data_IF_083988750138
#
_entry.id   IF_083988750138
#
_cell.length_a   1.000
_cell.length_b   1.000
_cell.length_c   1.000
_cell.angle_alpha   90.00
_cell.angle_beta   90.00
_cell.angle_gamma   90.00
#
_symmetry.space_group_name_H-M   'P 1'
#
loop_
_entity.id
_entity.type
_entity.pdbx_description
1 polymer ?
#
# COMPACT_ATOMS: atom_id res chain seq x y z
N UNK A 1 -16.52 -6.26 -22.74
CA UNK A 1 -16.19 -7.09 -22.04
C UNK A 1 -15.34 -8.20 -23.14
N UNK A 2 -14.06 -8.35 -22.92
CA UNK A 2 -13.66 -9.70 -23.64
C UNK A 2 -14.25 -10.95 -22.69
N UNK A 3 -14.64 -11.75 -23.87
CA UNK A 3 -15.29 -13.63 -23.41
C UNK A 3 -14.00 -14.06 -22.44
N UNK A 4 -14.28 -14.70 -21.36
CA UNK A 4 -13.06 -15.70 -20.56
C UNK A 4 -12.06 -16.70 -21.59
N UNK A 5 -12.70 -17.00 -22.30
CA UNK A 5 -12.19 -17.60 -23.54
C UNK A 5 -11.11 -17.16 -24.60
N UNK A 6 -11.22 -15.87 -24.68
CA UNK A 6 -9.69 -15.07 -25.33
C UNK A 6 -7.78 -15.34 -24.30
N UNK A 7 -8.64 -15.44 -22.94
CA UNK A 7 -7.58 -16.04 -22.04
C UNK A 7 -6.61 -17.39 -22.13
N UNK A 8 -7.38 -18.21 -22.59
CA UNK A 8 -7.13 -19.68 -22.58
C UNK A 8 -6.09 -20.21 -23.55
N UNK A 9 -5.79 -18.82 -24.56
CA UNK A 9 -4.77 -18.98 -25.90
C UNK A 9 -3.40 -18.52 -25.35
N UNK A 10 -3.22 -18.34 -23.64
CA UNK A 10 -2.15 -18.12 -23.07
C UNK A 10 -1.65 -19.23 -22.89
N UNK A 11 -0.48 -19.31 -23.35
CA UNK A 11 0.62 -20.88 -23.26
C UNK A 11 1.68 -20.13 -22.64
N UNK A 12 1.99 -21.21 -21.13
CA UNK A 12 3.25 -20.95 -20.71
C UNK A 12 4.37 -21.43 -21.50
N UNK A 13 4.81 -20.41 -22.07
CA UNK A 13 6.54 -20.93 -22.91
C UNK A 13 7.35 -21.61 -22.00
N UNK A 14 7.69 -21.20 -20.98
CA UNK A 14 8.91 -21.30 -19.56
C UNK A 14 8.32 -21.25 -18.30
N UNK A 15 8.66 -22.29 -17.56
CA UNK A 15 8.42 -22.20 -16.44
C UNK A 15 9.97 -22.27 -15.68
N UNK A 16 9.84 -21.42 -14.77
CA UNK A 16 10.97 -21.64 -13.86
C UNK A 16 11.53 -21.72 -12.07
N UNK A 17 11.07 -23.01 -12.02
CA UNK A 17 10.77 -23.53 -10.52
C UNK A 17 12.79 -22.77 -9.65
N UNK A 18 11.89 -21.80 -8.39
CA UNK A 18 13.02 -21.41 -7.53
C UNK A 18 13.50 -22.74 -7.07
N UNK A 19 14.30 -23.07 -7.07
CA UNK A 19 15.30 -24.08 -6.10
C UNK A 19 15.99 -23.69 -4.59
N UNK A 20 16.04 -22.49 -4.91
CA UNK A 20 16.64 -21.66 -3.23
C UNK A 20 15.06 -21.57 -2.60
N UNK A 21 14.25 -21.36 -3.07
CA UNK A 21 13.19 -20.75 -1.82
C UNK A 21 12.92 -21.32 -0.76
N UNK A 22 12.68 -20.94 0.37
CA UNK A 22 12.48 -21.29 1.72
C UNK A 22 11.62 -19.91 2.09
N UNK A 23 10.73 -20.60 2.96
CA UNK A 23 10.04 -19.37 3.63
C UNK A 23 10.20 -19.26 5.17
N UNK A 24 11.08 -18.51 5.17
CA UNK A 24 11.94 -18.07 6.56
C UNK A 24 11.07 -17.36 7.57
N UNK A 25 10.19 -17.82 8.18
CA UNK A 25 9.17 -16.89 8.67
C UNK A 25 10.09 -15.51 9.95
N UNK A 26 11.00 -16.25 10.59
CA UNK A 26 12.18 -15.44 11.47
C UNK A 26 12.38 -14.59 10.77
N UNK A 27 13.04 -14.37 9.81
CA UNK A 27 14.23 -13.89 8.39
C UNK A 27 13.02 -12.89 8.10
N UNK A 28 11.95 -12.69 7.78
CA UNK A 28 10.80 -12.10 7.07
C UNK A 28 10.40 -10.84 8.38
N UNK A 29 10.10 -11.41 9.39
CA UNK A 29 9.96 -10.85 10.99
C UNK A 29 11.26 -10.34 11.39
N UNK A 30 11.82 -10.27 10.95
CA UNK A 30 13.06 -9.75 11.02
C UNK A 30 13.64 -8.04 10.42
N UNK A 31 12.88 -8.33 9.19
CA UNK A 31 13.09 -7.17 8.63
C UNK A 31 11.75 -6.44 8.68
N UNK A 32 10.59 -7.12 8.52
CA UNK A 32 9.25 -6.20 9.64
C UNK A 32 8.59 -6.60 10.44
N UNK A 33 9.03 -6.55 11.33
CA UNK A 33 8.85 -7.19 13.07
C UNK A 33 7.57 -7.28 13.13
N UNK A 34 7.15 -8.22 14.34
CA UNK A 34 6.35 -7.97 14.69
C UNK A 34 5.55 -7.49 15.45
N UNK A 35 6.44 -6.48 16.27
CA UNK A 35 5.88 -5.44 16.87
C UNK A 35 5.00 -4.29 16.20
N UNK A 36 5.91 -3.70 15.04
CA UNK A 36 5.27 -2.89 13.57
C UNK A 36 4.44 -3.28 13.47
N UNK A 37 4.59 -4.08 12.55
CA UNK A 37 2.76 -4.63 12.48
C UNK A 37 1.34 -5.05 13.83
N UNK A 38 1.92 -5.21 14.54
CA UNK A 38 1.00 -4.88 15.72
C UNK A 38 0.64 -3.15 15.74
N UNK A 39 1.57 -2.70 15.93
CA UNK A 39 1.31 -1.08 16.30
C UNK A 39 0.40 -0.56 15.16
N UNK A 40 0.97 -1.32 13.83
CA UNK A 40 -0.15 -0.70 12.46
C UNK A 40 -1.69 -0.98 12.90
N UNK A 41 -1.63 -2.14 12.97
CA UNK A 41 -3.04 -2.79 13.43
C UNK A 41 -3.64 -1.80 14.60
N UNK A 42 -3.09 -1.43 16.11
CA UNK A 42 -3.29 -1.11 16.88
C UNK A 42 -3.81 0.41 16.27
N UNK A 43 -2.99 1.09 15.62
CA UNK A 43 -3.59 3.21 15.34
C UNK A 43 -4.33 2.51 14.18
N UNK A 44 -4.29 1.59 12.80
CA UNK A 44 -5.05 2.00 11.96
C UNK A 44 -6.47 1.56 12.73
N UNK A 45 -6.92 0.29 13.13
CA UNK A 45 -8.15 0.02 13.59
C UNK A 45 -8.60 0.89 14.71
N UNK A 46 -8.45 2.30 15.51
CA UNK A 46 -8.94 2.86 15.89
C UNK A 46 -9.70 4.56 14.98
N UNK A 47 -9.03 4.00 13.81
CA UNK A 47 -8.96 5.18 12.81
C UNK A 47 -10.52 5.48 12.73
N UNK A 48 -11.34 6.45 12.60
CA UNK A 48 -12.57 7.18 12.28
C UNK A 48 -13.18 6.50 11.01
N UNK A 49 -13.93 5.35 11.12
CA UNK A 49 -14.46 4.64 9.63
C UNK A 49 -13.93 3.40 9.07
N UNK A 50 -13.00 2.94 10.18
CA UNK A 50 -12.21 1.60 10.08
C UNK A 50 -13.41 0.34 9.87
N UNK A 51 -13.32 0.17 9.12
CA UNK A 51 -14.13 -1.64 8.71
C UNK A 51 -13.10 -2.07 8.05
N UNK A 52 -13.59 -3.39 8.39
CA UNK A 52 -12.25 -4.91 7.66
C UNK A 52 -13.30 -4.58 6.29
N UNK A 53 -12.48 -4.90 5.46
CA UNK A 53 -13.29 -4.96 3.76
C UNK A 53 -13.61 -5.75 3.42
N UNK A 54 -14.19 -6.48 2.14
CA UNK A 54 -15.61 -7.25 2.33
C UNK A 54 -14.32 -9.01 1.59
N UNK A 55 -14.15 -10.08 2.38
CA UNK A 55 -13.79 -11.17 1.69
C UNK A 55 -14.90 -12.00 0.80
N UNK A 56 -14.67 -11.78 -0.89
CA UNK A 56 -15.56 -12.16 -1.62
C UNK A 56 -15.47 -13.44 -2.19
N UNK A 57 -16.04 -14.74 -2.05
CA UNK A 57 -15.50 -15.61 -2.67
C UNK A 57 -16.22 -16.14 -3.59
N UNK A 58 -15.82 -15.71 -4.51
CA UNK A 58 -15.76 -15.99 -6.49
C UNK A 58 -16.30 -17.55 -6.97
N UNK A 59 -17.39 -17.77 -6.55
CA UNK A 59 -18.46 -19.08 -6.59
C UNK A 59 -18.09 -19.24 -7.80
N UNK A 60 -18.45 -18.43 -9.38
CA UNK A 60 -18.65 -18.77 -10.76
C UNK A 60 -17.13 -19.13 -11.15
N UNK A 61 -15.98 -18.01 -10.87
CA UNK A 61 -14.71 -18.56 -11.04
C UNK A 61 -14.42 -20.50 -10.93
N UNK A 62 -14.99 -20.43 -9.21
CA UNK A 62 -14.12 -21.49 -8.74
C UNK A 62 -14.76 -22.87 -9.08
N UNK A 63 -16.41 -22.49 -9.97
CA UNK A 63 -16.75 -23.34 -10.59
C UNK A 63 -15.87 -23.68 -12.06
N UNK A 64 -15.53 -22.76 -12.81
CA UNK A 64 -14.93 -22.41 -14.19
C UNK A 64 -13.50 -22.74 -14.21
N UNK A 65 -12.84 -22.89 -13.29
CA UNK A 65 -11.29 -23.16 -12.99
C UNK A 65 -11.03 -24.76 -12.23
N UNK A 66 -12.35 -24.96 -11.57
CA UNK A 66 -12.30 -26.23 -10.83
C UNK A 66 -11.28 -26.37 -10.00
N UNK A 67 -11.25 -25.38 -8.68
CA UNK A 67 -10.98 -24.56 -7.79
C UNK A 67 -11.72 -25.28 -6.60
N UNK A 68 -11.23 -24.98 -5.29
CA UNK A 68 -12.54 -25.60 -4.30
C UNK A 68 -12.55 -24.32 -4.17
N UNK A 69 -11.82 -23.08 -3.25
CA UNK A 69 -12.28 -21.70 -3.10
C UNK A 69 -11.22 -20.73 -3.80
N UNK A 70 -11.75 -19.24 -4.22
CA UNK A 70 -10.79 -18.15 -5.10
C UNK A 70 -11.85 -17.26 -4.14
N UNK A 71 -11.00 -16.21 -2.85
CA UNK A 71 -11.62 -15.22 -2.60
C UNK A 71 -11.21 -13.52 -3.07
N UNK A 72 -11.85 -12.48 -2.95
CA UNK A 72 -11.06 -11.60 -3.65
C UNK A 72 -11.54 -10.92 -2.13
N UNK A 73 -10.22 -10.24 -2.56
CA UNK A 73 -10.25 -9.25 -0.92
C UNK A 73 -10.65 -7.92 -1.54
N UNK A 74 -12.09 -6.81 -1.41
CA UNK A 74 -12.33 -6.44 -1.96
C UNK A 74 -11.74 -4.76 -1.35
N UNK A 75 -10.34 -4.21 -1.40
CA UNK A 75 -10.04 -2.95 -1.20
C UNK A 75 -10.66 -1.97 -1.96
N UNK A 76 -11.22 -1.78 -2.66
CA UNK A 76 -12.31 -0.85 -3.00
C UNK A 76 -13.30 -0.17 -2.21
N UNK A 77 -13.40 -0.75 -0.87
CA UNK A 77 -13.98 -0.47 0.38
C UNK A 77 -13.07 0.44 0.94
N UNK A 78 -12.00 0.39 1.00
CA UNK A 78 -11.27 0.53 2.02
C UNK A 78 -11.10 2.62 1.98
N UNK A 79 -11.68 2.98 3.30
CA UNK A 79 -12.26 4.31 3.90
C UNK A 79 -13.02 4.72 2.52
N UNK A 80 -12.97 6.22 2.56
CA UNK A 80 -13.15 6.91 1.00
C UNK A 80 -12.35 6.94 0.03
N UNK A 81 -11.00 5.84 0.15
CA UNK A 81 -10.15 6.42 -0.94
C UNK A 81 -10.05 5.36 -2.14
N UNK A 82 -10.97 4.21 -1.45
CA UNK A 82 -11.15 3.16 -2.72
C UNK A 82 -9.44 2.24 -3.16
N UNK A 83 -8.84 2.49 -1.58
CA UNK A 83 -7.61 1.78 -2.12
C UNK A 83 -6.82 1.35 -1.06
N UNK A 84 -5.89 0.17 -0.94
CA UNK A 84 -5.19 -0.14 -0.27
C UNK A 84 -3.93 0.76 0.31
N UNK A 85 -4.04 1.56 -0.40
CA UNK A 85 -3.30 2.63 0.03
C UNK A 85 -3.21 3.96 1.41
N UNK A 86 -4.74 3.93 1.25
CA UNK A 86 -4.75 4.44 2.65
C UNK A 86 -3.94 3.67 3.94
N UNK A 87 -3.89 2.11 4.25
CA UNK A 87 -3.42 1.71 5.06
C UNK A 87 -2.07 2.32 5.18
N UNK A 88 -1.11 2.53 4.55
CA UNK A 88 0.13 2.51 4.56
C UNK A 88 0.93 4.23 3.84
N UNK A 89 0.11 4.73 3.29
CA UNK A 89 0.58 6.17 3.50
C UNK A 89 0.11 7.22 4.37
N UNK A 90 -1.40 7.16 4.92
CA UNK A 90 -1.89 7.41 6.01
C UNK A 90 -0.76 7.02 7.55
N UNK A 91 -0.57 6.22 7.55
CA UNK A 91 -0.28 5.40 8.93
C UNK A 91 1.18 5.81 8.84
N UNK A 92 1.98 5.76 7.60
CA UNK A 92 3.43 6.56 7.97
C UNK A 92 3.15 7.84 7.81
N UNK A 93 2.17 8.88 7.72
CA UNK A 93 1.96 10.02 8.30
C UNK A 93 1.87 9.98 9.35
N UNK A 94 0.89 9.28 9.53
CA UNK A 94 0.22 9.44 11.73
C UNK A 94 1.67 8.33 12.43
N UNK A 95 2.67 8.05 12.04
CA UNK A 95 3.82 7.62 12.62
C UNK A 95 4.97 8.65 12.85
N UNK A 96 4.96 9.65 11.68
CA UNK A 96 6.45 10.80 11.75
C UNK A 96 5.36 11.40 12.13
N UNK A 97 4.54 11.79 12.19
CA UNK A 97 4.08 13.19 13.37
C UNK A 97 3.83 13.44 14.64
N UNK A 98 3.92 11.86 15.08
CA UNK A 98 3.52 11.69 16.38
C UNK A 98 4.59 12.51 17.36
N UNK A 99 5.70 12.69 17.10
CA UNK A 99 7.24 13.36 17.66
C UNK A 99 7.25 14.58 17.67
N UNK A 100 6.33 15.28 16.47
CA UNK A 100 6.88 16.32 16.02
C UNK A 100 5.31 17.02 15.88
N UNK A 101 5.73 18.34 16.35
CA UNK A 101 4.26 19.70 16.12
C UNK A 101 4.78 19.75 15.38
N UNK A 102 3.49 20.94 14.20
CA UNK A 102 3.60 21.55 13.41
C UNK A 102 4.79 21.53 11.88
N UNK A 103 4.58 20.21 11.58
CA UNK A 103 5.49 19.55 10.37
C UNK A 103 4.69 19.28 9.27
N UNK A 104 5.83 19.58 7.92
CA UNK A 104 4.91 19.50 6.66
C UNK A 104 5.24 18.50 6.30
N UNK A 105 4.50 17.66 5.42
CA UNK A 105 4.16 16.00 5.08
C UNK A 105 4.61 16.61 3.09
N UNK A 106 5.76 15.79 2.13
CA UNK A 106 5.81 15.82 1.20
C UNK A 106 5.75 14.26 0.68
N UNK A 107 5.65 14.53 -0.84
CA UNK A 107 5.62 13.18 -1.67
C UNK A 107 5.93 13.63 -2.84
N UNK A 108 6.17 12.64 -3.38
CA UNK A 108 6.14 12.60 -5.19
C UNK A 108 5.17 11.68 -5.54
N UNK A 109 4.37 11.52 -6.23
CA UNK A 109 3.11 10.68 -6.66
C UNK A 109 1.89 11.34 -7.17
N UNK A 110 1.33 10.40 -8.31
CA UNK A 110 0.04 11.50 -8.62
C UNK A 110 -0.84 10.05 -8.67
N UNK A 111 -0.63 9.28 -7.80
CA UNK A 111 -1.69 8.26 -7.76
C UNK A 111 -1.99 7.84 -6.14
N UNK A 112 -2.93 6.36 -5.99
CA UNK A 112 -3.61 6.13 -4.50
C UNK A 112 -2.11 6.39 -3.50
N UNK A 113 -0.98 6.62 -3.69
CA UNK A 113 -0.12 7.00 -2.39
C UNK A 113 -0.21 8.29 -2.24
N UNK A 114 -0.26 9.06 -2.79
CA UNK A 114 -0.09 10.80 -2.73
C UNK A 114 -1.72 11.43 -1.83
N UNK A 115 -2.60 10.27 -2.66
CA UNK A 115 -4.21 10.75 -2.20
C UNK A 115 -3.90 10.26 -0.85
N UNK A 116 -3.55 9.19 -0.26
CA UNK A 116 -3.44 8.12 1.01
C UNK A 116 -2.24 9.61 1.49
N UNK A 117 -1.51 10.04 1.52
CA UNK A 117 -0.58 10.86 2.31
C UNK A 117 -1.38 12.68 2.68
N UNK A 118 -1.85 12.64 1.98
CA UNK A 118 -2.94 13.90 1.44
C UNK A 118 -3.58 14.14 2.43
N UNK A 119 -4.92 12.40 2.36
CA UNK A 119 -5.86 11.75 4.09
C UNK A 119 -4.98 11.73 5.16
N UNK A 120 -3.66 11.27 4.95
CA UNK A 120 -3.38 10.71 6.54
C UNK A 120 -2.45 12.55 7.01
N UNK A 121 -2.36 13.66 6.02
CA UNK A 121 -2.26 14.50 6.97
C UNK A 121 -3.39 15.88 7.09
N UNK A 122 -3.92 15.28 6.53
CA UNK A 122 -5.96 15.69 6.71
C UNK A 122 -6.07 15.80 8.35
N UNK A 123 -6.58 14.11 8.24
CA UNK A 123 -6.67 13.47 9.32
C UNK A 123 -6.43 14.22 10.79
N UNK A 124 -4.93 14.67 10.26
CA UNK A 124 -3.85 15.52 11.73
C UNK A 124 -3.81 17.16 11.37
N UNK A 125 -4.29 17.17 10.80
CA UNK A 125 -4.35 18.82 10.38
C UNK A 125 -3.05 19.29 10.07
N UNK A 126 -2.22 18.15 9.50
CA UNK A 126 -0.75 18.84 8.64
C UNK A 126 -0.96 19.31 7.64
N UNK A 127 -0.01 20.23 7.30
CA UNK A 127 -0.06 20.88 6.23
C UNK A 127 0.87 19.59 5.35
N UNK A 128 0.23 19.04 3.92
CA UNK A 128 0.67 18.56 2.59
C UNK A 128 1.22 19.16 1.73
N UNK A 129 1.99 18.65 0.82
CA UNK A 129 2.90 19.30 -0.09
C UNK A 129 2.89 17.85 -1.57
N UNK A 130 2.21 17.69 -2.45
CA UNK A 130 2.22 16.34 -3.22
C UNK A 130 3.08 17.24 -4.49
N UNK A 131 3.87 16.75 -4.64
CA UNK A 131 4.74 16.84 -6.13
C UNK A 131 4.19 15.93 -7.18
N UNK A 132 4.12 16.47 -8.27
CA UNK A 132 3.60 15.72 -9.88
C UNK A 132 4.59 16.58 -10.81
N UNK A 133 4.51 14.99 -11.86
CA UNK A 133 4.91 15.66 -13.33
C UNK A 133 3.86 16.31 -13.86
N UNK A 134 4.49 17.30 -14.90
CA UNK A 134 2.71 18.22 -15.65
C UNK A 134 2.34 17.60 -16.21
N UNK A 135 2.54 16.40 -16.61
CA UNK A 135 1.66 15.61 -17.35
C UNK A 135 0.58 14.93 -16.76
N UNK A 136 0.66 14.90 -15.41
CA UNK A 136 -0.27 14.27 -14.27
C UNK A 136 -1.62 15.48 -15.00
N UNK A 137 -2.91 14.68 -15.13
CA UNK A 137 -4.38 14.87 -15.27
C UNK A 137 -4.55 15.78 -14.28
N UNK A 138 -5.88 16.79 -14.91
CA UNK A 138 -5.97 17.47 -13.56
C UNK A 138 -7.45 16.93 -12.96
N UNK A 139 -8.21 15.82 -13.01
CA UNK A 139 -8.14 15.20 -12.23
C UNK A 139 -7.70 13.89 -11.18
N UNK A 140 -6.87 14.05 -11.66
CA UNK A 140 -5.28 13.50 -10.46
C UNK A 140 -5.20 14.28 -9.68
N UNK A 141 -4.90 15.63 -9.97
CA UNK A 141 -4.47 16.48 -9.22
C UNK A 141 -5.90 16.80 -8.10
N UNK A 142 -7.05 17.12 -8.72
CA UNK A 142 -8.22 17.24 -7.75
C UNK A 142 -8.45 16.31 -6.93
N UNK A 143 -8.20 14.77 -7.25
CA UNK A 143 -8.49 14.29 -6.29
C UNK A 143 -7.56 14.17 -5.24
N UNK A 144 -6.33 14.61 -5.36
CA UNK A 144 -5.44 14.77 -4.01
C UNK A 144 -5.48 15.89 -3.41
N UNK A 145 -6.33 17.11 -4.13
CA UNK A 145 -6.31 18.48 -3.42
C UNK A 145 -8.03 18.29 -2.23
N UNK A 146 -8.49 17.35 -3.11
CA UNK A 146 -9.47 17.40 -2.07
C UNK A 146 -9.38 16.83 -0.45
N UNK A 147 -8.03 16.80 -0.47
CA UNK A 147 -7.75 16.16 0.80
C UNK A 147 -6.86 17.54 1.91
N UNK A 148 -7.20 18.33 0.63
CA UNK A 148 -6.01 19.56 1.79
C UNK A 148 -5.00 19.54 1.50
N UNK A 149 -4.34 18.77 -0.03
CA UNK A 149 -3.26 18.67 -0.11
C UNK A 149 -2.61 19.99 -1.39
N UNK A 150 -1.75 20.64 -0.92
CA UNK A 150 -0.82 21.62 -2.33
C UNK A 150 -0.35 20.88 -3.30
N UNK A 151 -0.97 20.82 -4.22
CA UNK A 151 -0.09 20.42 -5.45
C UNK A 151 0.42 20.95 -6.19
N UNK A 152 1.86 20.79 -6.51
CA UNK A 152 2.94 21.54 -6.72
C UNK A 152 3.31 20.83 -8.14
N UNK A 153 3.08 21.07 -9.27
CA UNK A 153 3.25 20.52 -10.76
C UNK A 153 4.83 21.15 -10.96
N UNK A 154 5.64 19.95 -11.63
CA UNK A 154 6.79 20.49 -11.66
C UNK A 154 7.26 19.99 -13.05
N UNK A 155 7.70 20.52 -14.06
CA UNK A 155 8.39 20.61 -15.63
C UNK A 155 9.24 19.33 -15.34
N UNK A 156 8.66 18.45 -16.57
CA UNK A 156 9.24 17.03 -16.83
C UNK A 156 8.76 15.97 -16.11
N UNK A 157 9.08 14.79 -16.17
CA UNK A 157 8.53 13.52 -15.72
C UNK A 157 8.48 12.68 -14.35
N UNK A 158 8.48 11.81 -13.99
CA UNK A 158 8.36 11.78 -12.71
C UNK A 158 9.39 12.06 -11.85
N UNK A 159 10.33 11.73 -12.26
CA UNK A 159 12.15 11.89 -11.66
C UNK A 159 12.03 13.03 -11.25
N UNK A 160 11.77 13.80 -12.27
CA UNK A 160 11.62 15.22 -12.00
C UNK A 160 11.03 15.58 -10.74
N UNK A 161 10.12 15.38 -10.67
CA UNK A 161 9.01 15.75 -9.56
C UNK A 161 9.46 14.98 -8.21
N UNK A 162 10.16 13.91 -8.56
CA UNK A 162 11.13 13.20 -7.22
C UNK A 162 11.97 13.95 -6.21
N UNK A 163 12.92 14.63 -7.48
CA UNK A 163 14.10 14.94 -7.40
C UNK A 163 13.94 16.43 -6.80
N UNK A 164 12.80 17.48 -7.23
CA UNK A 164 12.37 18.50 -6.42
C UNK A 164 11.68 18.70 -5.28
N UNK A 165 10.79 17.43 -4.48
CA UNK A 165 10.47 17.00 -3.57
C UNK A 165 11.38 16.94 -2.61
N UNK A 166 12.49 16.11 -3.20
CA UNK A 166 13.65 15.62 -2.34
C UNK A 166 14.58 17.23 -1.96
N UNK A 167 14.94 17.76 -3.15
CA UNK A 167 15.49 18.94 -3.12
C UNK A 167 14.47 20.63 -1.87
N UNK A 168 13.36 20.47 -2.24
CA UNK A 168 12.39 21.82 -1.37
C UNK A 168 12.82 20.66 -0.34
N UNK A 169 12.50 19.29 0.09
CA UNK A 169 11.71 18.75 1.07
C UNK A 169 12.97 19.59 2.53
N UNK A 170 14.45 18.95 1.84
CA UNK A 170 15.65 19.46 2.13
C UNK A 170 15.60 20.71 3.07
N UNK A 171 15.49 21.59 1.73
CA UNK A 171 15.21 22.97 1.93
C UNK A 171 14.54 23.16 3.15
N UNK A 172 13.55 22.66 3.21
CA UNK A 172 12.59 23.55 4.04
C UNK A 172 12.15 22.80 5.49
N UNK A 173 12.95 21.64 5.73
CA UNK A 173 12.81 20.77 6.62
C UNK A 173 11.39 19.98 6.63
N UNK A 174 11.03 19.64 5.80
CA UNK A 174 9.61 19.21 5.47
C UNK A 174 9.81 17.62 5.75
N UNK A 175 8.76 16.46 5.77
CA UNK A 175 8.93 14.99 6.01
C UNK A 175 8.50 14.16 4.49
N UNK A 176 9.57 13.99 3.61
CA UNK A 176 9.14 13.33 3.17
C UNK A 176 8.42 11.92 3.62
N UNK A 177 7.21 11.05 2.53
CA UNK A 177 6.36 9.67 2.74
C UNK A 177 6.64 9.04 1.48
N UNK A 178 7.75 8.83 0.87
CA UNK A 178 7.69 8.03 -0.02
C UNK A 178 7.39 6.46 0.39
N UNK A 179 6.80 5.43 -0.82
CA UNK A 179 6.95 4.01 -0.29
C UNK A 179 7.49 2.98 -1.42
N UNK A 180 8.87 4.01 -1.42
CA UNK A 180 10.26 3.05 -2.45
C UNK A 180 11.22 3.73 -1.04
N UNK A 181 11.73 2.21 -0.95
CA UNK A 181 13.05 2.29 -0.04
C UNK A 181 14.40 3.01 -0.79
N UNK A 182 15.05 3.34 -0.15
CA UNK A 182 16.68 3.85 -0.88
C UNK A 182 17.84 3.41 0.49
N UNK A 183 19.32 3.20 0.22
CA UNK A 183 19.76 2.95 0.98
C UNK A 183 19.43 3.63 2.40
N UNK A 184 19.49 5.29 2.48
CA UNK A 184 19.39 5.94 3.66
C UNK A 184 17.85 6.38 3.43
N UNK A 185 16.89 5.61 3.65
CA UNK A 185 15.37 5.80 3.43
C UNK A 185 14.70 4.61 3.48
N UNK A 186 14.34 3.95 4.32
CA UNK A 186 14.19 2.60 4.95
C UNK A 186 12.97 2.40 5.70
N UNK A 187 12.89 3.81 6.84
CA UNK A 187 11.91 3.35 7.67
C UNK A 187 10.28 3.41 7.93
N UNK A 188 10.27 5.33 6.54
CA UNK A 188 8.77 5.10 6.16
C UNK A 188 8.24 4.33 5.19
N UNK A 189 9.02 3.84 3.98
CA UNK A 189 8.78 2.52 3.48
C UNK A 189 8.36 1.50 4.40
N UNK A 190 9.23 0.91 5.31
CA UNK A 190 8.86 0.16 6.34
C UNK A 190 7.09 0.24 7.12
N UNK A 191 7.09 1.39 7.52
CA UNK A 191 5.82 1.54 8.18
C UNK A 191 4.79 1.48 7.04
N UNK A 192 4.72 2.01 5.90
CA UNK A 192 4.23 1.85 4.84
C UNK A 192 3.72 0.36 4.65
N UNK A 193 4.60 -0.37 4.56
CA UNK A 193 4.62 -2.00 4.45
C UNK A 193 3.87 -2.32 5.61
N UNK A 194 4.18 -2.13 6.63
CA UNK A 194 3.91 -2.50 7.61
C UNK A 194 1.91 -2.52 7.67
N UNK A 195 1.41 -0.75 7.05
CA UNK A 195 0.20 -0.64 7.17
C UNK A 195 -0.21 -1.53 6.13
N UNK A 196 -0.41 -2.04 5.02
CA UNK A 196 -0.58 -2.90 4.31
C UNK A 196 -0.44 -4.49 4.68
N UNK A 197 0.09 -4.90 5.87
CA UNK A 197 -0.07 -6.23 6.57
C UNK A 197 -1.44 -6.06 7.05
N UNK A 198 -2.56 -5.72 7.47
CA UNK A 198 -3.67 -5.56 7.77
C UNK A 198 -4.69 -5.92 7.06
N UNK A 199 -4.75 -6.30 5.93
CA UNK A 199 -5.54 -6.76 4.81
C UNK A 199 -5.72 -8.31 5.07
N UNK A 200 -4.24 -8.91 5.69
CA UNK A 200 -3.75 -10.37 5.91
C UNK A 200 -4.24 -10.53 7.39
N UNK A 201 -4.54 -9.52 8.61
CA UNK A 201 -5.10 -10.00 9.38
C UNK A 201 -6.57 -9.92 9.46
N UNK A 202 -6.88 -9.07 8.75
CA UNK A 202 -8.34 -9.04 8.14
C UNK A 202 -8.61 -10.80 7.69
N UNK A 203 -7.87 -10.82 6.64
CA UNK A 203 -8.54 -12.33 5.90
C UNK A 203 -8.23 -13.29 7.29
N UNK A 204 -7.30 -13.42 7.98
CA UNK A 204 -7.17 -14.15 9.06
C UNK A 204 -8.38 -13.85 9.70
N UNK A 205 -9.10 -13.20 10.00
CA UNK A 205 -10.21 -13.36 10.78
C UNK A 205 -11.23 -13.42 9.93
N UNK A 206 -11.90 -13.23 8.59
CA UNK A 206 -12.66 -13.51 7.68
C UNK A 206 -13.09 -14.96 6.69
N UNK A 207 -11.87 -15.95 7.41
CA UNK A 207 -12.23 -17.28 6.51
C UNK A 207 -11.42 -18.08 7.53
N UNK A 208 -11.57 -19.49 7.68
CA UNK A 208 -10.85 -20.23 8.19
C UNK A 208 -10.19 -21.64 7.38
N UNK A 209 -10.85 -21.02 6.07
CA UNK A 209 -10.29 -22.03 4.80
C UNK A 209 -8.32 -21.84 4.91
N UNK A 210 -7.94 -22.65 4.73
CA UNK A 210 -6.34 -22.74 4.22
C UNK A 210 -5.52 -21.92 3.12
N UNK A 211 -5.45 -20.91 2.50
CA UNK A 211 -5.04 -19.90 1.72
C UNK A 211 -3.75 -20.79 1.53
N UNK A 212 -3.81 -21.32 0.65
CA UNK A 212 -2.57 -22.31 -0.64
C UNK A 212 -1.92 -20.60 -1.18
N UNK A 213 -2.18 -19.53 -1.86
CA UNK A 213 -1.56 -19.47 -3.28
C UNK A 213 -2.62 -17.40 -2.67
N UNK A 214 -1.40 -16.74 -2.97
CA UNK A 214 -2.47 -15.29 -2.98
C UNK A 214 -1.67 -14.74 -4.00
N UNK A 215 -2.57 -14.31 -4.86
CA UNK A 215 -2.22 -13.53 -6.28
C UNK A 215 -2.11 -11.83 -5.68
N UNK A 216 -1.33 -11.14 -5.78
CA UNK A 216 -0.84 -9.65 -6.01
C UNK A 216 -0.81 -8.66 -7.26
N UNK A 217 -1.23 -7.92 -7.30
CA UNK A 217 -0.43 -6.70 -8.17
C UNK A 217 0.96 -6.09 -7.72
N UNK A 218 1.94 -6.11 -8.48
CA UNK A 218 2.82 -5.24 -7.44
C UNK A 218 3.61 -4.31 -8.98
N UNK A 219 3.89 -3.40 -8.32
CA UNK A 219 4.30 -2.45 -9.09
C UNK A 219 5.75 -2.40 -8.14
N UNK A 220 6.69 -1.30 -7.21
CA UNK A 220 7.20 -0.99 -6.10
C UNK A 220 7.89 -2.18 -5.33
N UNK A 221 6.97 -3.32 -5.12
CA UNK A 221 6.85 -4.27 -4.23
C UNK A 221 6.52 -3.98 -2.70
N UNK A 222 6.00 -2.75 -2.02
CA UNK A 222 6.07 -2.64 -0.82
C UNK A 222 4.46 -3.46 -0.57
N UNK A 223 3.53 -3.51 -1.51
CA UNK A 223 2.66 -4.04 -1.12
C UNK A 223 2.36 -5.54 -0.93
N UNK A 224 3.38 -6.28 -1.95
CA UNK A 224 3.78 -7.93 -1.51
C UNK A 224 4.46 -8.40 -0.39
N UNK A 225 5.29 -6.88 -0.09
CA UNK A 225 6.32 -7.20 1.53
C UNK A 225 5.25 -7.37 2.75
N UNK A 226 4.74 -6.16 2.63
CA UNK A 226 3.42 -5.83 3.71
C UNK A 226 2.65 -7.52 3.62
N UNK A 227 1.86 -7.69 2.60
CA UNK A 227 1.32 -9.17 2.70
C UNK A 227 2.00 -10.40 3.20
N UNK A 228 3.54 -10.73 2.74
CA UNK A 228 4.25 -11.75 3.10
C UNK A 228 4.85 -11.66 4.93
N UNK A 229 4.89 -10.14 5.48
CA UNK A 229 5.19 -10.63 6.45
C UNK A 229 3.99 -10.24 7.38
N UNK A 230 2.38 -10.06 6.69
CA UNK A 230 1.18 -10.34 7.54
C UNK A 230 1.28 -12.11 7.15
N UNK A 231 1.55 -12.74 6.46
CA UNK A 231 1.65 -13.99 6.60
C UNK A 231 2.16 -14.67 7.24
N UNK A 232 3.21 -13.92 7.22
CA UNK A 232 4.23 -14.75 8.27
C UNK A 232 3.59 -14.26 9.92
N UNK A 233 2.95 -13.59 9.88
CA UNK A 233 2.58 -13.19 11.56
C UNK A 233 1.40 -13.73 11.43
N UNK A 234 0.26 -13.85 10.76
CA UNK A 234 -0.59 -13.98 11.03
C UNK A 234 -1.06 -15.95 10.29
N UNK A 235 -1.00 -16.22 9.76
CA UNK A 235 -1.23 -17.56 9.15
C UNK A 235 -0.10 -18.84 9.84
N UNK A 236 -0.76 -19.29 10.87
CA UNK A 236 0.05 -20.36 11.39
C UNK A 236 -0.04 -21.52 10.31
N UNK A 237 1.31 -21.94 10.07
CA UNK A 237 1.12 -23.47 9.47
C UNK A 237 1.13 -24.67 9.91
#
# INVERSE_FOLDING_TARGET
MKSFDSYRKWKYTKFLSNKNYSFNRNYILNIISSKIITDAFNSISKWKNYKKTPLLKLEKLNKNLKLNNIFYKDESKRFHLKSFKALGGAYAVEKISKKKKNIIISSATAGNHGRSVAWGAQRLGLQCKIFVSQYVSEERVKEIEKFGADVIRVKGNYENSLNECKKLSKKNNWNIVQDVSTKNYSYVPLLTMAGYSIMIKEISKQTTHYITHIFLQAGVGGMAAGVVAGVAKYFKR
#
